data_IF_141542989287
#
_entry.id   IF_141542989287
#
_cell.length_a   1.000
_cell.length_b   1.000
_cell.length_c   1.000
_cell.angle_alpha   90.00
_cell.angle_beta   90.00
_cell.angle_gamma   90.00
#
_symmetry.space_group_name_H-M   'P 1'
#
loop_
_entity.id
_entity.type
_entity.pdbx_description
1 polymer ?
#
# COMPACT_ATOMS: atom_id res chain seq x y z
N UNK A 1 -12.33 -0.72 -8.86
CA UNK A 1 -11.89 -0.68 -10.30
C UNK A 1 -11.83 0.70 -10.95
N UNK A 2 -10.80 1.39 -11.12
CA UNK A 2 -10.81 2.85 -11.70
C UNK A 2 -10.88 3.05 -13.45
N UNK A 3 -12.83 2.66 -13.90
CA UNK A 3 -13.06 2.83 -14.95
C UNK A 3 -12.54 4.03 -16.39
N UNK A 4 -12.24 5.33 -15.14
CA UNK A 4 -12.22 6.59 -15.96
C UNK A 4 -10.26 6.10 -16.36
N UNK A 5 -9.70 5.19 -16.07
CA UNK A 5 -8.37 5.24 -16.09
C UNK A 5 -7.90 5.03 -17.57
N UNK A 6 -7.36 5.56 -18.60
CA UNK A 6 -6.94 5.63 -19.83
C UNK A 6 -7.18 4.38 -20.86
N UNK A 7 -6.74 3.26 -19.84
CA UNK A 7 -6.57 1.72 -20.54
C UNK A 7 -7.96 1.11 -20.88
N UNK A 8 -8.89 1.79 -20.46
CA UNK A 8 -10.45 1.65 -21.06
C UNK A 8 -11.08 2.00 -21.81
N UNK A 9 -9.99 3.21 -22.33
CA UNK A 9 -11.10 4.64 -23.39
C UNK A 9 -10.11 4.46 -24.53
N UNK A 10 -8.96 3.85 -24.69
CA UNK A 10 -8.00 4.50 -25.88
C UNK A 10 -6.68 3.68 -25.63
N UNK A 11 -5.99 2.76 -27.42
CA UNK A 11 -7.24 3.87 -28.44
C UNK A 11 -8.06 2.74 -28.61
N UNK A 12 -8.57 2.07 -27.94
CA UNK A 12 -9.61 1.09 -28.41
C UNK A 12 -10.73 1.27 -27.03
N UNK A 13 -11.86 2.10 -27.44
CA UNK A 13 -13.04 2.28 -26.70
C UNK A 13 -13.26 0.33 -26.05
N UNK A 14 -13.26 0.03 -24.84
CA UNK A 14 -13.11 -1.54 -24.07
C UNK A 14 -14.62 -2.00 -23.56
N UNK A 15 -15.41 -0.91 -23.88
CA UNK A 15 -16.91 -1.65 -23.81
C UNK A 15 -17.13 -2.74 -22.59
N UNK A 16 -16.42 -2.17 -21.62
CA UNK A 16 -16.51 -2.56 -20.44
C UNK A 16 -18.11 -2.99 -19.64
N UNK A 17 -18.32 -4.04 -19.99
CA UNK A 17 -19.74 -4.36 -18.99
C UNK A 17 -19.41 -5.16 -17.52
N UNK A 18 -20.11 -4.86 -16.88
CA UNK A 18 -20.10 -5.19 -15.62
C UNK A 18 -21.21 -6.23 -15.01
N UNK A 19 -20.68 -7.36 -14.79
CA UNK A 19 -22.62 -8.47 -14.34
C UNK A 19 -21.62 -8.48 -12.95
N UNK A 20 -23.10 -8.73 -12.40
CA UNK A 20 -23.29 -8.89 -10.57
C UNK A 20 -22.05 -10.45 -10.46
N UNK A 21 -21.39 -10.33 -9.61
CA UNK A 21 -20.87 -11.93 -9.10
C UNK A 21 -21.40 -11.62 -7.41
N UNK A 22 -21.18 -13.35 -6.76
CA UNK A 22 -21.21 -12.64 -5.50
C UNK A 22 -19.85 -12.58 -5.09
N UNK A 23 -20.40 -11.76 -3.89
CA UNK A 23 -18.89 -11.22 -2.71
C UNK A 23 -18.15 -12.02 -2.57
N UNK A 24 -16.92 -12.46 -2.34
CA UNK A 24 -16.10 -13.74 -2.24
C UNK A 24 -15.98 -13.96 -0.52
N UNK A 25 -17.08 -14.78 -0.30
CA UNK A 25 -16.99 -15.37 1.74
C UNK A 25 -15.67 -14.88 2.16
N UNK A 26 -14.36 -14.90 1.54
CA UNK A 26 -13.36 -14.66 2.47
C UNK A 26 -12.93 -13.31 2.66
N UNK A 27 -13.87 -11.65 1.85
CA UNK A 27 -13.71 -10.66 2.36
C UNK A 27 -14.01 -10.35 3.46
N UNK A 28 -15.22 -11.24 3.81
CA UNK A 28 -15.84 -10.61 5.03
C UNK A 28 -14.95 -10.73 6.20
N UNK A 29 -13.29 -11.32 6.41
CA UNK A 29 -12.50 -10.89 7.34
C UNK A 29 -11.43 -10.03 7.24
N UNK A 30 -11.61 -9.02 6.05
CA UNK A 30 -10.75 -8.04 5.36
C UNK A 30 -11.37 -6.53 6.26
N UNK A 31 -10.48 -5.57 6.41
CA UNK A 31 -11.00 -4.52 7.30
C UNK A 31 -12.36 -3.65 6.42
N UNK A 32 -11.76 -3.82 5.41
CA UNK A 32 -12.91 -2.93 4.05
C UNK A 32 -14.27 -4.27 3.88
N UNK A 33 -13.97 -5.22 4.15
CA UNK A 33 -14.79 -6.48 4.08
C UNK A 33 -16.31 -6.30 4.27
N UNK A 34 -16.68 -5.58 5.80
CA UNK A 34 -17.37 -6.26 6.51
C UNK A 34 -18.98 -5.10 5.95
N UNK A 35 -18.42 -4.48 5.24
CA UNK A 35 -19.11 -3.23 4.84
C UNK A 35 -19.52 -3.43 3.31
N UNK A 36 -19.18 -4.99 2.60
CA UNK A 36 -18.93 -5.27 1.40
C UNK A 36 -20.85 -5.69 0.88
N UNK A 37 -21.27 -5.26 -0.06
CA UNK A 37 -22.73 -5.62 -0.74
C UNK A 37 -22.47 -7.67 -1.13
N UNK A 38 -23.67 -8.18 -0.75
CA UNK A 38 -24.04 -9.71 -1.24
C UNK A 38 -22.92 -10.09 -2.64
N UNK A 39 -23.34 -8.80 -2.94
CA UNK A 39 -23.10 -9.16 -4.99
C UNK A 39 -22.22 -7.63 -4.98
N UNK A 40 -21.20 -8.16 -5.78
CA UNK A 40 -20.18 -6.98 -6.62
C UNK A 40 -20.26 -6.75 -8.08
N UNK A 41 -19.77 -5.61 -8.73
CA UNK A 41 -19.84 -5.28 -9.63
C UNK A 41 -18.81 -6.16 -10.37
N UNK A 42 -18.53 -7.04 -11.07
CA UNK A 42 -17.25 -7.64 -12.39
C UNK A 42 -17.22 -7.39 -13.27
N UNK A 43 -16.39 -7.46 -14.27
CA UNK A 43 -15.91 -6.74 -15.44
C UNK A 43 -15.20 -8.58 -15.72
N UNK A 44 -15.86 -9.30 -16.75
CA UNK A 44 -15.44 -10.36 -17.24
C UNK A 44 -14.06 -10.22 -18.32
N UNK A 45 -13.06 -10.44 -17.92
CA UNK A 45 -11.80 -10.28 -18.94
C UNK A 45 -11.71 -11.76 -19.76
N UNK A 46 -11.86 -13.25 -19.33
CA UNK A 46 -12.01 -13.90 -19.74
C UNK A 46 -13.24 -15.10 -19.87
N UNK A 47 -13.12 -15.42 -20.93
CA UNK A 47 -14.46 -16.83 -21.21
C UNK A 47 -14.38 -18.10 -20.85
N UNK A 48 -12.56 -18.05 -21.15
CA UNK A 48 -12.34 -20.03 -20.44
C UNK A 48 -12.85 -20.49 -19.08
N UNK A 49 -12.88 -21.63 -18.98
CA UNK A 49 -12.83 -22.20 -17.73
C UNK A 49 -11.26 -22.46 -17.43
N UNK A 50 -10.87 -22.02 -16.44
CA UNK A 50 -9.74 -22.13 -16.01
C UNK A 50 -9.50 -23.39 -15.30
N UNK A 51 -9.22 -24.89 -15.98
CA UNK A 51 -9.63 -25.63 -15.48
C UNK A 51 -8.05 -25.58 -14.24
N UNK A 52 -8.25 -26.58 -13.26
CA UNK A 52 -6.60 -26.85 -12.11
C UNK A 52 -5.65 -26.41 -12.53
N UNK A 53 -5.27 -27.37 -13.93
CA UNK A 53 -4.18 -27.30 -14.90
C UNK A 53 -3.74 -26.12 -15.27
N UNK A 54 -4.56 -25.14 -15.23
CA UNK A 54 -4.18 -23.17 -15.23
C UNK A 54 -3.86 -22.53 -14.09
N UNK A 55 -2.64 -21.58 -14.59
CA UNK A 55 -1.98 -21.14 -13.48
C UNK A 55 -3.20 -20.05 -12.57
N UNK A 56 -3.28 -20.00 -11.63
CA UNK A 56 -4.49 -19.04 -11.01
C UNK A 56 -3.87 -17.59 -11.47
N UNK A 57 -4.44 -16.69 -11.97
CA UNK A 57 -4.10 -15.48 -11.84
C UNK A 57 -3.14 -14.80 -10.61
N UNK A 58 -2.35 -13.77 -10.84
CA UNK A 58 -1.73 -13.06 -9.70
C UNK A 58 -2.28 -11.85 -9.39
N UNK A 59 -2.38 -11.78 -7.59
CA UNK A 59 -2.66 -10.51 -7.46
C UNK A 59 -1.69 -9.95 -6.86
N UNK A 60 -1.05 -8.47 -6.52
CA UNK A 60 -0.81 -7.71 -5.63
C UNK A 60 -1.19 -7.86 -4.24
N UNK A 61 -0.65 -7.94 -3.53
CA UNK A 61 -0.74 -7.72 -1.93
C UNK A 61 -1.75 -6.48 -1.75
N UNK A 62 -2.68 -6.11 -1.17
CA UNK A 62 -3.75 -4.47 -0.94
C UNK A 62 -2.41 -4.30 0.04
N UNK A 63 -2.48 -2.48 0.26
CA UNK A 63 -2.44 -1.26 0.87
C UNK A 63 -0.64 -1.00 0.53
N UNK A 64 -0.77 0.09 0.73
CA UNK A 64 1.35 0.75 0.58
C UNK A 64 1.37 0.66 -1.18
N UNK A 65 0.68 0.32 -2.15
CA UNK A 65 1.19 0.17 -3.27
C UNK A 65 0.69 1.86 -3.99
N UNK A 66 0.26 2.63 -3.69
CA UNK A 66 0.00 3.81 -3.87
C UNK A 66 0.63 4.99 -3.09
N UNK A 67 1.65 4.68 -2.26
CA UNK A 67 2.36 5.52 -1.18
C UNK A 67 3.57 6.42 -2.34
N UNK A 68 4.25 5.33 -3.09
CA UNK A 68 4.87 5.99 -4.11
C UNK A 68 4.30 7.04 -5.59
N UNK A 69 4.63 8.08 -6.05
CA UNK A 69 3.71 8.99 -7.11
C UNK A 69 4.01 8.48 -8.24
N UNK A 70 5.07 7.43 -8.71
CA UNK A 70 5.09 6.92 -9.82
C UNK A 70 4.33 5.78 -10.04
N UNK A 71 3.41 4.97 -8.89
CA UNK A 71 2.49 3.90 -8.93
C UNK A 71 1.18 4.17 -9.20
N UNK A 72 0.34 3.27 -9.17
CA UNK A 72 -0.85 3.46 -9.79
C UNK A 72 -2.05 1.91 -9.48
N UNK A 73 -2.60 1.78 -8.65
CA UNK A 73 -3.98 1.11 -8.35
C UNK A 73 -4.73 1.06 -9.61
N UNK A 74 -5.07 0.31 -10.36
CA UNK A 74 -6.06 0.59 -11.69
C UNK A 74 -7.75 -0.61 -10.97
N UNK A 75 -7.33 -1.99 -10.94
CA UNK A 75 -8.58 -2.45 -10.67
C UNK A 75 -7.85 -3.79 -9.42
N UNK A 76 -8.91 -4.52 -8.88
CA UNK A 76 -8.63 -5.48 -7.97
C UNK A 76 -9.31 -7.16 -9.28
N UNK A 77 -9.63 -7.62 -8.97
CA UNK A 77 -9.79 -8.60 -9.70
C UNK A 77 -10.74 -9.69 -8.17
N UNK A 78 -11.43 -11.12 -8.79
CA UNK A 78 -12.04 -12.11 -8.05
C UNK A 78 -10.58 -13.02 -7.30
N UNK A 79 -10.89 -13.03 -6.39
CA UNK A 79 -9.25 -13.60 -5.55
C UNK A 79 -9.49 -13.45 -4.11
N UNK A 80 -8.21 -14.41 -3.39
CA UNK A 80 -8.62 -14.84 -2.39
C UNK A 80 -7.56 -13.83 -1.09
N UNK A 81 -6.92 -12.87 -1.56
CA UNK A 81 -5.96 -11.87 -1.09
C UNK A 81 -6.63 -10.50 -0.58
N UNK A 82 -8.15 -10.20 -0.92
CA UNK A 82 -9.36 -9.23 -0.31
C UNK A 82 -9.64 -8.35 -1.42
N UNK A 83 -10.07 -7.39 -1.05
CA UNK A 83 -11.38 -6.40 -2.21
C UNK A 83 -10.80 -5.67 -3.16
N UNK A 84 -9.61 -4.80 -1.67
CA UNK A 84 -8.20 -4.21 -2.31
C UNK A 84 -7.44 -4.86 -3.16
N UNK A 85 -7.06 -6.15 -3.54
CA UNK A 85 -5.56 -6.71 -3.53
C UNK A 85 -5.75 -6.16 -5.06
N UNK A 86 -4.43 -6.05 -6.07
CA UNK A 86 -4.54 -5.20 -7.33
C UNK A 86 -4.23 -6.48 -8.39
N UNK A 87 -4.94 -6.50 -9.31
CA UNK A 87 -4.77 -7.13 -10.79
C UNK A 87 -4.58 -6.55 -11.62
N UNK A 88 -4.72 -5.02 -11.57
CA UNK A 88 -4.25 -4.13 -12.77
C UNK A 88 -3.60 -3.16 -11.68
N UNK A 89 -1.94 -2.59 -11.89
CA UNK A 89 -1.65 -1.43 -11.25
C UNK A 89 -0.04 -1.22 -12.38
N UNK A 90 0.34 -0.16 -11.90
CA UNK A 90 1.52 0.18 -12.69
C UNK A 90 2.38 0.47 -11.80
N UNK A 91 3.65 0.42 -11.59
CA UNK A 91 4.81 1.77 -10.80
C UNK A 91 6.12 1.67 -11.97
N UNK A 92 6.09 3.11 -12.23
CA UNK A 92 7.17 3.19 -13.36
C UNK A 92 6.93 2.49 -14.62
N UNK A 93 7.83 2.18 -15.12
CA UNK A 93 7.87 1.23 -16.43
C UNK A 93 7.31 -0.46 -16.31
N UNK A 94 6.92 -0.57 -15.14
CA UNK A 94 6.09 -1.85 -14.39
C UNK A 94 4.60 -2.16 -14.63
N UNK A 95 4.13 -2.92 -15.34
CA UNK A 95 2.48 -3.22 -15.49
C UNK A 95 2.30 -4.66 -14.90
N UNK A 96 1.70 -4.87 -13.86
CA UNK A 96 0.82 -5.93 -13.00
C UNK A 96 -0.40 -6.18 -14.09
N UNK A 97 -0.31 -7.45 -15.22
CA UNK A 97 -1.49 -7.91 -15.92
C UNK A 97 -1.73 -9.15 -14.98
N UNK A 98 -2.37 -9.10 -14.15
CA UNK A 98 -2.70 -10.30 -12.78
C UNK A 98 -3.64 -11.06 -13.32
N UNK A 99 -4.44 -11.39 -14.51
CA UNK A 99 -5.56 -12.17 -15.21
C UNK A 99 -4.30 -12.90 -15.92
N UNK A 100 -5.20 -14.62 -15.19
CA UNK A 100 -3.87 -15.44 -16.44
C UNK A 100 -4.83 -16.32 -17.26
N UNK A 101 -4.80 -16.98 -17.97
CA UNK A 101 -5.49 -17.53 -19.16
C UNK A 101 -4.75 -17.71 -20.89
N UNK A 102 -5.48 -17.85 -21.81
CA UNK A 102 -5.42 -18.10 -22.65
C UNK A 102 -5.78 -16.67 -23.65
N UNK A 103 -4.46 -15.85 -24.36
CA UNK A 103 -5.19 -14.77 -25.25
C UNK A 103 -6.25 -15.20 -26.50
N UNK A 104 -6.66 -16.10 -26.61
CA UNK A 104 -7.78 -16.45 -27.39
C UNK A 104 -9.01 -16.77 -26.73
N UNK A 105 -8.94 -17.01 -25.29
CA UNK A 105 -10.25 -17.31 -24.52
C UNK A 105 -10.60 -15.62 -23.75
N UNK A 106 -9.45 -14.80 -24.00
CA UNK A 106 -10.01 -13.28 -23.54
C UNK A 106 -11.42 -12.70 -24.41
N UNK A 107 -11.86 -11.83 -23.35
CA UNK A 107 -13.18 -11.24 -23.74
C UNK A 107 -12.92 -10.38 -25.08
N UNK A 108 -13.62 -9.72 -26.01
CA UNK A 108 -13.18 -8.91 -26.41
C UNK A 108 -12.65 -7.61 -25.94
N UNK A 109 -13.59 -7.26 -24.70
CA UNK A 109 -13.17 -6.50 -23.72
C UNK A 109 -11.97 -6.13 -23.51
N UNK A 110 -11.40 -7.67 -22.82
CA UNK A 110 -10.12 -8.49 -22.01
C UNK A 110 -8.93 -7.57 -23.07
N UNK A 111 -9.18 -8.17 -24.55
CA UNK A 111 -8.75 -7.62 -25.61
C UNK A 111 -7.78 -6.32 -25.87
N UNK A 112 -9.07 -5.75 -25.70
CA UNK A 112 -8.80 -4.15 -26.17
C UNK A 112 -8.67 -3.50 -24.66
N UNK A 113 -8.42 -3.60 -23.61
CA UNK A 113 -7.56 -3.18 -22.10
C UNK A 113 -6.35 -3.79 -22.28
N UNK A 114 -6.17 -5.05 -22.81
CA UNK A 114 -4.52 -5.38 -22.80
C UNK A 114 -3.73 -4.81 -23.89
N UNK A 115 -4.51 -4.56 -25.34
CA UNK A 115 -4.17 -3.26 -26.25
C UNK A 115 -3.73 -2.08 -25.86
N UNK A 116 -4.50 -1.22 -24.99
CA UNK A 116 -4.66 0.00 -24.61
C UNK A 116 -3.64 0.27 -23.26
N UNK A 117 -3.36 -1.00 -22.68
CA UNK A 117 -2.48 -1.16 -21.92
C UNK A 117 -1.30 -1.03 -22.32
N UNK A 118 -0.78 -1.74 -23.56
CA UNK A 118 0.14 -1.74 -24.00
C UNK A 118 0.90 -0.53 -24.38
N UNK A 119 0.04 0.01 -24.99
CA UNK A 119 0.13 1.62 -25.11
C UNK A 119 0.27 2.65 -24.52
N UNK A 120 -0.27 2.62 -23.56
CA UNK A 120 -0.50 3.47 -22.46
C UNK A 120 0.84 3.54 -21.79
N UNK A 121 1.55 2.04 -21.47
CA UNK A 121 2.50 1.60 -21.29
C UNK A 121 4.27 2.26 -21.72
N UNK A 122 3.61 3.14 -23.31
CA UNK A 122 4.59 3.42 -23.65
C UNK A 122 5.55 4.50 -23.13
N UNK A 123 4.58 5.36 -22.69
CA UNK A 123 4.82 7.25 -22.21
C UNK A 123 5.91 6.58 -20.78
N UNK A 124 6.11 5.47 -20.22
CA UNK A 124 6.89 5.26 -19.31
C UNK A 124 8.21 4.40 -19.70
N UNK A 125 8.23 4.53 -20.87
CA UNK A 125 9.56 3.49 -21.73
C UNK A 125 10.77 4.29 -20.44
N UNK A 126 11.44 3.34 -20.30
CA UNK A 126 12.84 3.27 -19.82
C UNK A 126 12.76 4.62 -18.48
N UNK A 127 11.61 4.26 -18.01
CA UNK A 127 11.80 5.11 -16.45
C UNK A 127 11.84 3.74 -15.28
N UNK A 128 12.07 4.27 -14.25
CA UNK A 128 12.38 2.89 -12.79
C UNK A 128 11.81 3.27 -12.11
N UNK A 129 11.27 2.14 -11.53
CA UNK A 129 10.84 2.66 -9.90
C UNK A 129 11.48 3.76 -8.92
N UNK A 130 10.91 5.02 -8.29
CA UNK A 130 11.36 5.41 -7.61
C UNK A 130 11.93 5.26 -6.24
N UNK A 131 11.33 4.40 -5.89
CA UNK A 131 11.52 3.45 -4.69
C UNK A 131 12.30 2.16 -4.94
N UNK A 132 12.75 0.95 -4.20
CA UNK A 132 13.25 -0.27 -4.46
C UNK A 132 12.92 -0.97 -3.20
N UNK A 133 12.67 -1.98 -2.95
CA UNK A 133 12.82 -2.49 -1.87
C UNK A 133 15.15 -2.93 -1.59
N UNK A 134 15.16 -2.65 -0.67
CA UNK A 134 16.43 -2.73 -0.76
C UNK A 134 16.61 -4.02 -0.08
N UNK A 135 18.14 -4.38 -0.68
CA UNK A 135 18.26 -6.36 -0.22
C UNK A 135 17.46 -6.89 -0.05
N UNK A 136 17.76 -8.30 0.68
CA UNK A 136 16.79 -9.68 0.74
C UNK A 136 15.96 -9.51 1.76
N UNK A 137 15.02 -8.43 1.64
CA UNK A 137 13.87 -8.41 2.57
C UNK A 137 13.16 -9.31 2.72
N UNK A 138 12.86 -10.19 3.51
CA UNK A 138 12.14 -10.75 4.44
C UNK A 138 10.61 -10.25 4.04
N UNK A 139 9.29 -10.60 4.32
CA UNK A 139 8.18 -9.95 4.06
C UNK A 139 7.20 -9.71 5.27
N UNK A 140 8.25 -8.53 5.87
CA UNK A 140 8.42 -8.04 7.07
C UNK A 140 7.90 -6.88 6.99
N UNK A 141 8.35 -5.72 6.09
CA UNK A 141 7.85 -3.79 6.28
C UNK A 141 6.49 -3.99 5.22
N UNK A 142 4.82 -4.33 6.49
CA UNK A 142 3.81 -3.77 5.47
C UNK A 142 3.50 -2.57 5.64
N UNK A 143 2.44 -2.38 5.11
CA UNK A 143 1.72 -0.82 5.37
C UNK A 143 0.68 -1.29 6.51
N UNK A 144 0.42 -0.35 7.54
CA UNK A 144 -0.11 -0.03 8.83
C UNK A 144 -1.73 -0.39 9.17
N UNK A 145 -2.00 -0.98 7.38
CA UNK A 145 -3.57 -1.35 7.52
C UNK A 145 -3.38 -3.15 7.88
N UNK A 146 -2.27 -3.72 7.84
CA UNK A 146 -2.10 -4.75 7.75
C UNK A 146 -2.54 -5.22 9.50
N UNK A 147 -2.37 -4.43 10.58
CA UNK A 147 -2.83 -4.68 11.57
C UNK A 147 -4.33 -5.05 11.88
N UNK A 148 -4.75 -3.97 11.34
CA UNK A 148 -6.44 -4.38 10.85
C UNK A 148 -7.09 -5.36 10.48
N UNK A 149 -5.63 -6.37 9.21
CA UNK A 149 -6.07 -7.46 8.24
C UNK A 149 -5.89 -8.72 9.85
N UNK A 150 -4.83 -8.61 10.49
CA UNK A 150 -4.60 -9.78 11.26
C UNK A 150 -5.44 -9.77 12.21
N UNK A 151 -6.18 -8.38 13.05
CA UNK A 151 -7.27 -8.27 14.08
C UNK A 151 -8.21 -9.08 13.37
N UNK A 152 -8.69 -9.13 12.11
CA UNK A 152 -9.62 -9.83 11.66
C UNK A 152 -9.63 -11.21 11.03
N UNK A 153 -8.07 -11.83 11.04
CA UNK A 153 -7.75 -13.40 11.34
C UNK A 153 -8.60 -13.55 12.26
N UNK A 154 -8.07 -13.09 13.53
CA UNK A 154 -8.73 -13.39 15.25
C UNK A 154 -10.01 -13.98 15.24
N UNK A 155 -10.58 -12.75 14.30
CA UNK A 155 -11.88 -13.38 13.96
C UNK A 155 -12.36 -14.50 13.22
N UNK A 156 -11.85 -14.91 12.54
CA UNK A 156 -12.05 -15.77 11.75
C UNK A 156 -11.59 -17.19 12.45
N UNK A 157 -10.43 -16.96 12.47
CA UNK A 157 -9.37 -18.47 13.16
C UNK A 157 -9.23 -18.33 14.37
N UNK A 158 -9.40 -17.50 15.54
CA UNK A 158 -8.88 -17.37 16.88
C UNK A 158 -9.96 -18.65 18.19
N UNK A 159 -11.09 -19.40 17.08
CA UNK A 159 -11.49 -20.61 17.81
C UNK A 159 -11.01 -21.84 17.31
N UNK A 160 -9.58 -21.83 16.11
CA UNK A 160 -8.97 -22.82 16.18
C UNK A 160 -7.24 -23.10 16.56
N UNK A 161 -7.14 -24.01 17.19
CA UNK A 161 -6.24 -24.52 18.36
C UNK A 161 -5.20 -24.06 17.36
N UNK A 162 -5.15 -25.15 16.04
CA UNK A 162 -3.86 -24.71 15.17
C UNK A 162 -3.70 -23.66 14.90
N UNK A 163 -4.53 -22.61 14.80
CA UNK A 163 -3.77 -21.47 14.19
C UNK A 163 -3.29 -20.18 15.65
N UNK A 164 -3.42 -21.09 16.84
CA UNK A 164 -2.95 -19.58 18.04
C UNK A 164 -1.82 -19.18 17.76
N UNK A 165 -0.70 -20.27 17.18
CA UNK A 165 0.77 -20.05 17.39
C UNK A 165 0.75 -18.66 16.34
N UNK A 166 0.37 -19.28 14.74
CA UNK A 166 0.29 -18.09 14.02
C UNK A 166 -0.32 -16.70 14.79
N UNK A 167 -1.44 -17.05 14.92
CA UNK A 167 -2.12 -15.61 15.63
C UNK A 167 -1.37 -14.83 16.64
N UNK A 168 -0.85 -15.49 17.82
CA UNK A 168 0.28 -14.73 18.49
C UNK A 168 1.33 -14.58 17.86
N UNK A 169 1.76 -14.72 16.88
CA UNK A 169 2.83 -13.91 16.06
C UNK A 169 3.34 -13.62 15.59
N UNK A 170 1.66 -12.65 15.55
CA UNK A 170 1.14 -11.57 14.22
C UNK A 170 1.31 -10.09 15.29
N UNK A 171 0.99 -10.72 16.95
CA UNK A 171 0.95 -9.41 17.50
C UNK A 171 2.15 -9.08 18.23
N UNK A 172 2.86 -7.81 18.72
CA UNK A 172 3.32 -7.50 20.24
C UNK A 172 2.98 -8.83 20.84
N UNK A 173 3.90 -8.65 22.10
CA UNK A 173 3.72 -9.83 23.53
C UNK A 173 2.37 -9.10 24.27
N UNK A 174 2.59 -7.78 24.56
CA UNK A 174 1.59 -7.10 25.42
C UNK A 174 0.19 -7.17 25.52
N UNK A 175 -0.42 -7.13 23.54
CA UNK A 175 -1.30 -7.42 22.80
C UNK A 175 -1.91 -8.96 23.37
N UNK A 176 -1.50 -9.99 23.41
CA UNK A 176 -1.44 -11.54 23.71
C UNK A 176 -1.05 -11.93 24.79
N UNK A 177 -0.79 -11.50 25.59
CA UNK A 177 -0.50 -11.71 27.23
C UNK A 177 -1.65 -12.49 27.67
N UNK A 178 -2.77 -11.51 27.79
CA UNK A 178 -3.78 -11.93 28.70
C UNK A 178 -4.61 -13.35 27.65
N UNK A 179 -4.36 -13.66 26.46
CA UNK A 179 -5.15 -14.41 25.35
C UNK A 179 -5.18 -13.10 24.38
N UNK A 180 -5.43 -14.12 23.05
CA UNK A 180 -6.09 -13.15 21.81
C UNK A 180 -7.33 -13.13 21.87
N UNK A 181 -7.59 -11.60 21.85
CA UNK A 181 -9.30 -11.10 21.55
C UNK A 181 -9.13 -10.16 20.43
N UNK A 182 -10.32 -10.37 20.04
CA UNK A 182 -10.08 -9.84 18.19
C UNK A 182 -10.72 -8.72 18.35
N UNK A 183 -11.59 -8.05 19.87
CA UNK A 183 -12.11 -7.12 19.79
C UNK A 183 -11.25 -6.00 20.42
N UNK A 184 -10.50 -6.24 21.36
CA UNK A 184 -9.67 -5.46 21.99
C UNK A 184 -8.44 -5.39 21.10
N UNK A 185 -8.12 -6.33 20.54
CA UNK A 185 -6.95 -5.73 19.57
C UNK A 185 -7.06 -4.82 18.69
N UNK A 186 -8.30 -5.26 17.93
CA UNK A 186 -9.04 -4.07 16.80
C UNK A 186 -9.18 -2.81 17.59
N UNK A 187 -9.61 -2.85 18.46
CA UNK A 187 -9.99 -1.29 19.16
C UNK A 187 -8.29 -0.50 19.52
N UNK A 188 -7.33 -1.25 19.98
CA UNK A 188 -5.97 -0.76 19.85
C UNK A 188 -5.38 -0.36 18.72
N UNK A 189 -5.20 -1.09 17.68
CA UNK A 189 -4.94 -0.38 16.73
C UNK A 189 -5.57 0.73 15.88
N UNK A 190 -6.95 0.52 15.77
CA UNK A 190 -7.75 1.60 15.96
C UNK A 190 -7.49 3.12 15.96
N UNK A 191 -7.65 3.27 17.28
CA UNK A 191 -7.06 4.02 18.30
C UNK A 191 -5.63 4.21 18.47
N UNK A 192 -4.87 4.05 17.71
CA UNK A 192 -3.64 3.80 17.85
C UNK A 192 -2.83 3.94 15.79
N UNK A 193 -3.67 4.07 14.99
CA UNK A 193 -3.31 3.57 13.30
C UNK A 193 -2.43 4.59 13.43
N UNK A 194 -2.48 6.03 13.64
CA UNK A 194 -1.63 7.34 13.18
C UNK A 194 -0.53 6.89 13.50
N UNK A 195 -0.10 6.58 15.18
CA UNK A 195 1.51 6.42 15.47
C UNK A 195 1.78 4.92 15.35
N UNK A 196 1.17 3.97 14.40
CA UNK A 196 1.91 2.65 14.48
C UNK A 196 2.82 2.43 13.57
N UNK A 197 3.93 1.36 14.05
CA UNK A 197 5.21 1.58 13.55
C UNK A 197 6.03 -0.39 13.33
N UNK A 198 6.71 -0.16 12.42
CA UNK A 198 7.15 -1.72 12.92
C UNK A 198 8.69 -1.55 13.64
N UNK A 199 8.41 -2.63 14.90
CA UNK A 199 9.28 -2.74 15.72
C UNK A 199 10.50 -3.58 15.17
N UNK A 200 11.64 -4.03 15.42
CA UNK A 200 12.50 -4.65 15.12
C UNK A 200 12.47 -6.13 14.61
N UNK A 201 11.07 -6.47 14.83
CA UNK A 201 10.65 -8.03 14.66
C UNK A 201 9.15 -7.90 13.86
N UNK A 202 9.55 -6.51 13.05
CA UNK A 202 8.39 -6.31 12.12
C UNK A 202 6.91 -6.41 12.52
N UNK A 203 6.47 -6.32 13.83
CA UNK A 203 5.75 -6.54 14.70
C UNK A 203 4.93 -4.88 14.61
N UNK A 204 3.45 -4.35 14.47
CA UNK A 204 3.25 -3.60 14.01
C UNK A 204 2.73 -3.14 15.57
N UNK A 205 3.34 -1.79 16.48
CA UNK A 205 3.03 -1.35 17.67
C UNK A 205 3.10 -0.11 17.41
N UNK A 206 2.29 0.80 18.44
CA UNK A 206 3.02 2.16 18.75
C UNK A 206 4.23 2.69 19.07
N UNK A 207 4.52 3.66 18.28
CA UNK A 207 5.76 4.00 18.39
C UNK A 207 5.53 5.20 19.12
N UNK A 208 5.87 5.08 20.47
CA UNK A 208 6.24 5.92 22.07
C UNK A 208 6.93 7.50 21.51
N UNK A 209 7.54 7.51 20.84
CA UNK A 209 8.27 9.01 20.25
C UNK A 209 7.43 9.39 19.17
N UNK A 210 6.66 8.80 18.51
CA UNK A 210 6.06 9.83 16.99
C UNK A 210 4.57 10.01 18.27
N UNK A 211 4.38 8.84 18.90
CA UNK A 211 3.49 9.52 20.00
C UNK A 211 3.46 10.69 20.97
N UNK A 212 4.72 10.61 21.68
CA UNK A 212 5.07 11.89 22.30
C UNK A 212 5.26 13.05 21.50
N UNK A 213 5.73 12.99 20.40
CA UNK A 213 5.67 14.08 19.03
C UNK A 213 4.19 14.70 19.30
N UNK A 214 3.15 13.82 19.03
CA UNK A 214 1.56 14.19 19.11
C UNK A 214 1.17 14.21 17.62
N UNK A 215 1.95 14.37 16.75
CA UNK A 215 1.51 13.58 14.88
C UNK A 215 1.99 12.59 14.22
N UNK A 216 1.40 12.54 13.72
CA UNK A 216 1.08 11.18 12.25
C UNK A 216 2.33 11.35 11.24
N UNK A 217 3.36 10.38 11.72
CA UNK A 217 4.14 10.54 10.33
C UNK A 217 4.08 10.76 8.99
N UNK A 218 2.64 9.71 8.59
CA UNK A 218 2.32 10.02 7.16
C UNK A 218 1.74 11.38 6.64
N UNK A 219 1.37 12.18 7.70
CA UNK A 219 1.18 13.38 6.87
C UNK A 219 2.10 15.24 7.08
N UNK A 220 2.09 15.79 6.17
CA UNK A 220 2.99 16.99 5.95
C UNK A 220 3.61 17.47 7.36
N UNK A 221 2.71 17.83 8.30
CA UNK A 221 2.42 18.51 9.10
C UNK A 221 3.59 17.56 10.54
N UNK A 222 3.66 16.29 10.12
CA UNK A 222 5.05 15.35 10.86
C UNK A 222 6.30 16.81 10.70
N UNK A 223 6.45 16.64 9.39
CA UNK A 223 8.06 17.53 9.17
C UNK A 223 7.99 19.28 9.50
N UNK A 224 6.92 19.53 10.06
CA UNK A 224 6.43 21.00 9.96
C UNK A 224 6.83 20.79 11.83
N UNK A 225 6.05 19.98 12.62
CA UNK A 225 6.87 19.39 13.72
C UNK A 225 8.18 19.29 14.22
N UNK A 226 8.60 18.50 13.13
CA UNK A 226 10.19 18.39 13.28
C UNK A 226 11.15 19.14 13.13
N UNK A 227 10.32 20.73 12.06
CA UNK A 227 11.15 21.72 11.99
C UNK A 227 11.09 22.24 13.35
N UNK A 228 9.81 22.65 13.80
CA UNK A 228 9.82 22.98 14.77
C UNK A 228 10.04 22.61 16.32
N UNK A 229 10.18 21.37 16.63
CA UNK A 229 10.88 20.65 18.38
C UNK A 229 12.71 20.90 17.51
N UNK A 230 13.29 20.83 16.11
CA UNK A 230 14.89 20.81 15.99
C UNK A 230 14.99 22.45 16.35
N UNK A 231 14.42 23.43 15.79
CA UNK A 231 14.60 24.85 16.62
C UNK A 231 14.14 24.93 17.83
N UNK A 232 13.15 24.71 18.46
CA UNK A 232 13.24 24.98 20.01
C UNK A 232 14.39 24.11 20.92
N UNK A 233 14.28 23.36 20.56
CA UNK A 233 15.10 21.66 21.31
C UNK A 233 16.40 21.48 21.31
N UNK A 234 17.10 21.77 19.87
CA UNK A 234 18.01 21.62 18.96
C UNK A 234 18.43 20.00 18.15
N UNK A 235 18.95 19.87 17.40
CA UNK A 235 19.46 18.59 17.05
C UNK A 235 19.51 17.96 17.54
N UNK A 236 20.39 17.67 18.56
CA UNK A 236 20.60 16.79 19.79
C UNK A 236 19.45 16.33 21.03
N UNK A 237 18.79 16.80 20.59
CA UNK A 237 17.26 16.41 21.52
C UNK A 237 17.17 14.82 20.61
N UNK A 238 17.11 13.98 22.02
CA UNK A 238 16.99 12.57 21.71
C UNK A 238 15.81 12.09 21.05
N UNK A 239 14.87 12.98 21.10
CA UNK A 239 13.47 12.50 20.55
C UNK A 239 13.60 12.79 18.52
N UNK A 240 14.30 14.14 18.77
CA UNK A 240 14.53 14.60 17.19
C UNK A 240 15.37 13.78 16.30
N UNK A 241 16.61 13.13 17.30
CA UNK A 241 17.50 12.27 16.51
C UNK A 241 16.94 10.88 16.09
N UNK A 242 15.93 10.49 17.20
CA UNK A 242 15.19 8.81 16.71
C UNK A 242 14.85 9.58 15.84
N UNK A 243 13.81 10.72 15.83
CA UNK A 243 12.02 10.45 14.70
C UNK A 243 13.39 10.98 13.92
N UNK A 244 13.99 11.70 13.32
CA UNK A 244 15.04 12.29 12.23
C UNK A 244 15.79 10.79 10.95
N UNK A 245 16.17 10.10 12.13
CA UNK A 245 16.58 8.96 11.34
C UNK A 245 15.53 7.70 11.04
N UNK A 246 14.64 7.55 11.90
CA UNK A 246 13.58 7.20 11.21
C UNK A 246 12.61 7.64 10.27
N UNK A 247 12.06 8.66 10.19
CA UNK A 247 11.26 8.75 9.31
C UNK A 247 11.51 10.13 8.11
N UNK A 248 12.52 10.98 8.85
CA UNK A 248 13.00 11.94 7.44
C UNK A 248 14.00 11.40 6.52
N UNK A 249 13.46 12.30 5.17
CA UNK A 249 14.62 11.21 4.47
C UNK A 249 16.11 11.61 4.60
N UNK A 250 16.79 10.53 3.71
CA UNK A 250 18.18 10.54 4.35
C UNK A 250 19.30 11.62 4.08
N UNK A 251 18.78 12.69 2.53
CA UNK A 251 19.26 13.65 2.60
C UNK A 251 18.68 14.89 3.23
N UNK A 252 17.74 15.33 4.04
CA UNK A 252 17.38 16.44 4.92
C UNK A 252 18.51 16.33 5.73
N UNK A 253 18.79 17.76 5.67
CA UNK A 253 20.02 18.40 6.90
C UNK A 253 19.08 17.93 8.40
N UNK A 254 20.31 17.60 9.29
CA UNK A 254 19.94 17.54 10.73
C UNK A 254 20.11 18.99 11.74
N UNK A 255 20.76 19.79 11.31
CA UNK A 255 21.18 21.33 11.37
C UNK A 255 19.35 21.92 11.31
N UNK A 256 18.73 22.47 12.43
CA UNK A 256 17.56 23.33 12.50
C UNK A 256 17.34 24.20 11.21
N UNK A 257 18.65 24.99 10.91
CA UNK A 257 18.39 26.13 10.78
C UNK A 257 18.21 25.65 8.71
N UNK A 258 19.15 24.84 8.34
CA UNK A 258 19.42 24.19 7.13
C UNK A 258 18.08 22.97 7.16
N UNK A 259 17.42 22.41 7.29
CA UNK A 259 16.66 21.49 7.43
C UNK A 259 15.58 22.57 6.89
N UNK A 260 14.82 23.22 8.13
CA UNK A 260 13.47 24.49 7.68
C UNK A 260 13.80 25.22 6.61
N UNK A 261 15.09 25.55 5.85
CA UNK A 261 14.98 25.48 4.76
C UNK A 261 15.24 24.85 3.07
N UNK A 262 15.46 23.53 3.86
CA UNK A 262 15.28 22.52 2.83
C UNK A 262 14.62 22.06 2.92
N UNK A 263 13.57 22.07 4.03
CA UNK A 263 11.69 21.64 4.04
C UNK A 263 11.12 22.69 2.83
N UNK A 264 11.18 24.33 3.10
CA UNK A 264 10.57 24.80 2.29
C UNK A 264 11.19 24.50 0.67
N UNK A 265 12.75 24.15 0.13
CA UNK A 265 12.72 24.29 -0.97
C UNK A 265 12.37 22.94 -1.71
N UNK A 266 11.90 21.72 -0.83
CA UNK A 266 11.37 20.52 -1.10
C UNK A 266 9.73 19.95 -0.98
N UNK A 267 9.23 20.70 -0.56
CA UNK A 267 7.77 20.64 0.22
C UNK A 267 6.75 19.79 -0.97
N UNK A 268 6.88 20.14 -2.17
CA UNK A 268 5.93 19.82 -3.13
C UNK A 268 6.19 18.63 -3.65
N UNK A 269 6.88 18.20 -3.40
CA UNK A 269 7.88 16.58 -3.65
C UNK A 269 7.94 15.90 -2.70
N UNK A 270 7.46 15.66 -1.40
CA UNK A 270 8.01 15.28 -0.58
C UNK A 270 7.11 14.07 -0.31
N UNK A 271 6.58 12.81 0.19
CA UNK A 271 6.04 11.73 -0.33
C UNK A 271 6.33 10.97 1.00
N UNK A 272 5.67 10.22 1.13
CA UNK A 272 5.65 9.35 2.62
C UNK A 272 5.09 7.65 2.21
N UNK A 273 5.84 6.85 2.81
CA UNK A 273 5.59 5.53 2.34
C UNK A 273 5.71 4.52 3.95
N UNK A 274 4.47 3.87 4.11
CA UNK A 274 4.45 2.76 4.64
C UNK A 274 5.23 1.12 4.79
N UNK A 275 5.27 1.24 3.09
CA UNK A 275 6.13 0.39 2.43
C UNK A 275 7.51 0.14 2.54
N UNK A 276 7.76 0.91 2.35
CA UNK A 276 9.22 1.61 2.56
C UNK A 276 10.03 2.10 3.67
N UNK A 277 9.68 1.80 4.26
CA UNK A 277 10.27 1.51 5.47
C UNK A 277 9.90 3.21 6.61
N UNK A 278 8.53 3.22 6.81
CA UNK A 278 7.53 4.34 6.86
C UNK A 278 7.95 5.36 6.98
N UNK A 279 8.56 6.18 5.77
CA UNK A 279 9.58 6.27 5.90
C UNK A 279 9.11 8.02 4.69
N UNK A 280 9.44 9.40 4.65
CA UNK A 280 9.56 10.33 4.07
C UNK A 280 10.93 10.08 2.73
N UNK A 281 10.66 10.67 1.70
CA UNK A 281 11.44 10.37 0.32
C UNK A 281 10.96 12.02 -0.30
N UNK A 282 12.25 12.09 -0.89
CA UNK A 282 12.05 13.54 -1.92
C UNK A 282 11.74 12.85 -3.40
N UNK A 283 10.58 13.20 -4.10
CA UNK A 283 10.29 12.31 -5.29
C UNK A 283 11.29 13.68 -6.40
N UNK A 284 11.28 12.93 -7.40
CA UNK A 284 12.11 14.00 -8.16
C UNK A 284 11.59 15.45 -8.31
N UNK A 285 12.49 15.92 -9.41
CA UNK A 285 11.74 17.39 -10.22
C UNK A 285 11.16 17.19 -11.21
N UNK A 286 9.96 17.82 -11.36
CA UNK A 286 9.43 17.90 -12.58
C UNK A 286 10.05 17.99 -13.74
N UNK A 287 10.74 17.18 -14.96
CA UNK A 287 11.46 17.94 -15.73
C UNK A 287 11.08 19.26 -16.53
N UNK A 288 11.63 20.07 -16.40
CA UNK A 288 11.31 21.49 -17.00
C UNK A 288 11.19 21.02 -17.96
N UNK A 289 9.68 21.60 -18.89
CA UNK A 289 8.80 21.13 -19.07
C UNK A 289 9.76 21.27 -20.97
N UNK A 290 10.55 20.03 -21.50
CA UNK A 290 11.28 19.81 -22.47
C UNK A 290 10.87 20.62 -23.92
N UNK A 291 10.81 21.62 -24.39
CA UNK A 291 10.46 22.54 -25.21
C UNK A 291 10.34 21.74 -26.61
N UNK A 292 8.66 21.74 -26.91
CA UNK A 292 8.57 20.57 -27.67
C UNK A 292 9.80 20.40 -29.17
N UNK A 293 10.23 19.81 -29.35
CA UNK A 293 10.97 19.57 -30.77
C UNK A 293 10.17 18.79 -31.33
#
# INVERSE_FOLDING_TARGET
MRLQHPIFHSPLEAQVELTEVETPSNYASWPEGAALPAKLPAWRVQNGEVGKEVDYGLVSSPYGFEDTPDAEWISSGVNSKGPTAMALGRQANWFLWGFAGDPTQMTESGRRVFLNTIVYMKQFDGQTPLLKPEGNRDFTIRARDWALVYAGFVKELGADAGAQEFLRSRFPAHLVADGIDAGRIEAYYRENFEMLYPGENGLLDVDADLKALGVSNRKPEFLDRMAARMQEMGASDPLVMTLADRYLPEEAPRDPARFAAWLAQNRDRLFFSDVYGYRWFVGPRAAAAAGTR
#
